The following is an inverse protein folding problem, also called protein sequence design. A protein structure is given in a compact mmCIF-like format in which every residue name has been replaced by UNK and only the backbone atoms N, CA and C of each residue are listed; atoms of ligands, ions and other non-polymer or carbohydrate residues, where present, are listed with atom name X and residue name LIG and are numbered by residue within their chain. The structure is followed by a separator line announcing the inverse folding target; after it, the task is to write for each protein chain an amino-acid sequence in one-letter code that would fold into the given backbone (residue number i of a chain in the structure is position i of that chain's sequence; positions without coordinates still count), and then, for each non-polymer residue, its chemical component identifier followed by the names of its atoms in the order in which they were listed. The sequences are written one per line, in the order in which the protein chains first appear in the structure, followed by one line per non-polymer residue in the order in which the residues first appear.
data_IF_538712844235
#
_entry.id   IF_538712844235
#
_cell.length_a   1.000
_cell.length_b   1.000
_cell.length_c   1.000
_cell.angle_alpha   90.00
_cell.angle_beta   90.00
_cell.angle_gamma   90.00
#
_symmetry.space_group_name_H-M   'P 1'
#
loop_
_entity.id
_entity.type
_entity.pdbx_description
1 polymer ?
#
# COMPACT_ATOMS: atom_id res chain seq x y z
N UNK A 1 -15.46 6.18 -26.85
CA UNK A 1 -14.66 5.69 -25.84
C UNK A 1 -13.64 6.29 -25.47
N UNK A 2 -13.61 6.35 -24.48
CA UNK A 2 -11.73 6.88 -24.05
C UNK A 2 -10.93 5.84 -23.67
N UNK A 3 -10.25 6.00 -24.18
CA UNK A 3 -9.21 5.11 -24.48
C UNK A 3 -8.24 5.13 -22.88
N UNK A 4 -8.31 4.28 -21.89
CA UNK A 4 -7.96 4.23 -20.33
C UNK A 4 -6.29 4.46 -20.50
N UNK A 5 -5.54 3.61 -21.48
CA UNK A 5 -4.15 3.38 -21.73
C UNK A 5 -3.34 4.59 -21.66
N UNK A 6 -4.08 5.51 -22.84
CA UNK A 6 -3.79 6.94 -23.53
C UNK A 6 -4.41 8.04 -22.24
N UNK A 7 -5.22 7.92 -21.51
CA UNK A 7 -5.59 8.76 -20.01
C UNK A 7 -4.44 8.66 -19.35
N UNK A 8 -3.95 7.23 -19.10
CA UNK A 8 -2.94 6.92 -18.00
C UNK A 8 -1.80 7.46 -18.30
N UNK A 9 -1.49 7.43 -19.33
CA UNK A 9 0.44 8.19 -20.10
C UNK A 9 -0.25 9.47 -19.69
N UNK A 10 -1.37 10.30 -19.99
CA UNK A 10 -1.29 11.64 -20.29
C UNK A 10 -1.26 11.79 -18.50
N UNK A 11 -2.32 11.31 -17.52
CA UNK A 11 -1.68 11.67 -16.07
C UNK A 11 -0.51 11.32 -15.66
N UNK A 12 0.32 10.30 -16.46
CA UNK A 12 1.53 9.75 -15.93
C UNK A 12 2.41 11.27 -15.86
N UNK A 13 2.49 11.62 -17.27
CA UNK A 13 3.34 12.66 -17.93
C UNK A 13 3.29 14.00 -17.10
N UNK A 14 1.73 14.30 -16.58
CA UNK A 14 1.28 15.87 -15.95
C UNK A 14 1.41 15.61 -14.49
N UNK A 15 1.11 14.34 -14.21
CA UNK A 15 1.34 14.58 -12.24
C UNK A 15 2.90 13.76 -11.96
N UNK A 16 3.36 14.18 -11.07
CA UNK A 16 3.93 13.33 -9.89
C UNK A 16 2.86 12.25 -9.05
N UNK A 17 4.14 11.22 -9.59
CA UNK A 17 3.00 9.70 -9.40
C UNK A 17 4.30 9.16 -8.52
N UNK A 18 3.45 8.87 -7.27
CA UNK A 18 4.72 7.42 -6.88
C UNK A 18 3.90 6.26 -6.70
N UNK A 19 4.67 4.94 -7.23
CA UNK A 19 3.97 3.72 -7.34
C UNK A 19 5.19 2.73 -6.41
N UNK A 20 4.10 2.21 -5.28
CA UNK A 20 4.37 0.62 -4.93
C UNK A 20 4.52 -0.19 -5.72
N UNK A 21 5.43 -0.73 -6.05
CA UNK A 21 5.36 -1.98 -6.85
C UNK A 21 6.24 -3.55 -6.23
N UNK A 22 4.98 -4.67 -5.81
CA UNK A 22 5.69 -5.83 -5.59
C UNK A 22 6.33 -6.58 -6.24
N UNK A 23 7.47 -7.25 -5.31
CA UNK A 23 8.63 -7.84 -5.91
C UNK A 23 7.78 -8.91 -6.69
N UNK A 24 8.19 -9.78 -7.50
CA UNK A 24 7.87 -11.07 -8.40
C UNK A 24 7.68 -12.08 -7.08
N UNK A 25 8.85 -12.39 -6.42
CA UNK A 25 8.10 -13.59 -4.75
C UNK A 25 6.69 -13.13 -4.57
N UNK A 26 6.59 -11.94 -4.26
CA UNK A 26 5.48 -11.45 -3.27
C UNK A 26 4.09 -11.91 -4.26
N UNK A 27 4.13 -11.69 -5.80
CA UNK A 27 3.25 -11.74 -6.53
C UNK A 27 3.08 -13.46 -6.67
N UNK A 28 4.03 -14.15 -6.43
CA UNK A 28 3.50 -15.61 -6.32
C UNK A 28 2.95 -15.91 -5.48
N UNK A 29 3.41 -15.19 -3.89
CA UNK A 29 2.76 -16.16 -3.19
C UNK A 29 1.00 -15.79 -2.87
N UNK A 30 0.19 -14.92 -3.81
CA UNK A 30 -0.84 -14.10 -3.93
C UNK A 30 -1.32 -15.76 -4.59
N UNK A 31 -0.83 -15.78 -5.66
CA UNK A 31 -1.42 -16.75 -6.24
C UNK A 31 -2.17 -18.10 -5.73
N UNK A 32 -1.17 -18.38 -5.08
CA UNK A 32 -1.48 -19.46 -3.69
C UNK A 32 -2.28 -19.14 -3.06
N UNK A 33 -2.92 -17.97 -2.55
CA UNK A 33 -3.77 -17.21 -1.58
C UNK A 33 -5.09 -17.33 -2.60
N UNK A 34 -5.23 -16.74 -3.45
CA UNK A 34 -6.54 -16.53 -4.52
C UNK A 34 -6.74 -17.80 -4.70
N UNK A 35 -6.69 -18.65 -4.55
CA UNK A 35 -7.33 -20.30 -5.04
C UNK A 35 -8.32 -20.66 -3.45
N UNK A 36 -7.75 -19.55 -2.44
CA UNK A 36 -8.52 -20.11 -1.02
C UNK A 36 -9.68 -18.64 -0.85
N UNK A 37 -9.92 -17.90 -1.58
CA UNK A 37 -10.42 -16.37 -1.26
C UNK A 37 -10.89 -15.56 -2.41
N UNK A 38 -11.88 -16.06 -3.61
CA UNK A 38 -11.98 -15.14 -4.58
C UNK A 38 -12.40 -13.85 -4.88
N UNK A 39 -13.23 -13.65 -3.49
CA UNK A 39 -13.68 -12.28 -3.37
C UNK A 39 -12.26 -11.01 -3.19
N UNK A 40 -11.46 -11.26 -3.16
CA UNK A 40 -10.45 -10.11 -2.62
C UNK A 40 -10.23 -9.67 -4.32
N UNK A 41 -10.88 -8.40 -4.44
CA UNK A 41 -10.25 -7.44 -5.45
C UNK A 41 -10.03 -6.99 -4.94
N UNK A 42 -8.02 -7.19 -5.41
CA UNK A 42 -7.45 -5.77 -4.93
C UNK A 42 -7.39 -5.05 -6.08
N UNK A 43 -7.81 -3.45 -5.67
CA UNK A 43 -7.34 -2.30 -6.50
C UNK A 43 -5.90 -2.38 -6.79
N UNK A 44 -5.28 -2.32 -8.16
CA UNK A 44 -4.22 -1.62 -8.17
C UNK A 44 -4.05 0.06 -8.45
N UNK A 45 -5.31 0.64 -7.70
CA UNK A 45 -4.95 1.81 -6.92
C UNK A 45 -4.30 1.91 -6.28
N UNK A 46 -4.46 0.76 -5.04
CA UNK A 46 -4.34 1.20 -3.94
C UNK A 46 -2.36 1.15 -3.88
N UNK A 47 -1.88 0.70 -4.52
CA UNK A 47 -0.54 0.79 -5.10
C UNK A 47 0.10 2.47 -5.85
N UNK A 48 -0.88 2.77 -5.74
CA UNK A 48 -0.16 4.43 -6.75
C UNK A 48 -0.88 5.68 -6.02
N UNK A 49 0.02 6.55 -5.96
CA UNK A 49 -0.28 7.87 -5.01
C UNK A 49 -0.22 8.66 -6.33
N UNK A 50 -1.11 10.00 -6.01
CA UNK A 50 -1.38 11.27 -7.34
C UNK A 50 -0.36 12.10 -7.17
N UNK A 51 0.95 11.97 -6.29
CA UNK A 51 2.02 13.02 -5.80
C UNK A 51 3.08 12.02 -5.52
N UNK A 52 4.28 12.85 -4.97
CA UNK A 52 5.27 12.14 -4.86
C UNK A 52 5.50 11.95 -3.20
N UNK A 53 5.48 11.12 -2.78
CA UNK A 53 5.92 10.46 -1.56
C UNK A 53 7.11 9.95 -1.28
N UNK A 54 7.69 11.55 -1.21
CA UNK A 54 9.20 11.30 -0.47
C UNK A 54 9.87 11.25 0.41
N UNK A 55 10.93 9.92 1.06
CA UNK A 55 11.19 9.79 2.51
C UNK A 55 10.81 10.60 3.57
N UNK A 56 11.06 11.57 3.44
CA UNK A 56 10.58 12.56 4.71
C UNK A 56 9.49 12.66 5.06
N UNK A 57 8.59 12.27 4.03
CA UNK A 57 6.95 11.83 3.85
C UNK A 57 6.24 10.63 4.92
N UNK A 58 7.65 9.69 5.33
CA UNK A 58 6.84 8.14 5.69
C UNK A 58 6.96 8.70 7.09
N UNK A 59 6.39 9.65 8.30
CA UNK A 59 6.32 8.91 9.22
C UNK A 59 4.93 9.65 9.44
N UNK A 60 3.73 9.34 8.10
CA UNK A 60 3.00 10.29 7.89
C UNK A 60 1.48 9.30 7.12
N UNK A 61 0.34 9.03 7.79
CA UNK A 61 -0.50 8.28 6.93
C UNK A 61 -0.96 9.22 5.37
N UNK A 62 -1.17 8.53 4.51
CA UNK A 62 -1.87 8.94 3.06
C UNK A 62 -3.21 8.09 2.83
N UNK A 63 -3.90 8.91 2.88
CA UNK A 63 -5.39 8.37 2.13
C UNK A 63 -5.27 8.79 0.80
N UNK A 64 -5.41 7.65 -0.40
CA UNK A 64 -5.36 7.78 -1.76
C UNK A 64 -6.43 8.62 -2.11
N UNK A 65 -6.57 9.57 -3.33
CA UNK A 65 -7.91 10.34 -3.71
C UNK A 65 -8.60 9.49 -4.53
N UNK A 66 -8.86 8.49 -4.42
CA UNK A 66 -9.47 7.39 -5.03
C UNK A 66 -10.77 7.64 -3.77
N UNK A 67 -12.05 8.16 -3.99
CA UNK A 67 -13.07 7.76 -3.15
C UNK A 67 -12.88 6.13 -2.23
N UNK A 68 -13.34 5.36 -1.39
CA UNK A 68 -13.45 4.31 -0.73
C UNK A 68 -11.96 3.71 -1.13
N UNK A 69 -10.78 3.82 -1.18
CA UNK A 69 -9.73 3.58 -0.67
C UNK A 69 -9.10 3.69 0.70
N UNK A 70 -8.83 2.75 0.87
CA UNK A 70 -8.27 2.52 2.71
C UNK A 70 -6.91 3.54 2.83
N UNK A 71 -6.66 4.57 3.65
CA UNK A 71 -5.31 4.82 4.10
C UNK A 71 -4.62 4.08 3.60
N UNK A 72 -3.07 4.31 3.69
CA UNK A 72 -1.80 3.89 3.27
C UNK A 72 -0.59 4.45 4.43
N UNK A 73 -0.18 3.60 5.44
CA UNK A 73 0.54 3.92 6.76
C UNK A 73 2.47 3.92 5.89
N UNK A 74 2.31 5.02 5.88
CA UNK A 74 4.04 4.82 5.90
C UNK A 74 4.69 5.01 7.09
N UNK A 75 5.49 4.14 7.35
CA UNK A 75 6.84 4.31 8.52
C UNK A 75 8.52 4.09 8.32
N UNK A 76 8.95 4.99 9.27
CA UNK A 76 10.38 4.75 9.47
C UNK A 76 10.67 3.60 10.81
N UNK A 77 11.78 2.90 10.21
CA UNK A 77 12.76 2.07 11.15
C UNK A 77 14.07 2.55 11.53
N UNK A 78 14.19 3.34 12.63
CA UNK A 78 15.51 3.81 12.72
C UNK A 78 15.99 3.06 14.00
N UNK A 79 16.74 2.25 14.04
CA UNK A 79 17.92 1.09 14.86
C UNK A 79 18.65 2.03 14.86
N UNK A 80 19.39 1.99 16.42
CA UNK A 80 21.10 2.53 16.51
C UNK A 80 21.86 1.94 15.44
N UNK A 81 22.75 2.70 15.05
CA UNK A 81 23.57 1.91 14.59
C UNK A 81 23.47 0.97 12.96
N UNK A 82 22.22 1.45 12.80
CA UNK A 82 21.67 0.54 11.45
C UNK A 82 21.26 1.46 10.56
N UNK A 83 21.11 1.24 9.49
CA UNK A 83 20.69 2.13 8.21
C UNK A 83 18.96 2.33 8.36
N UNK A 84 18.65 3.35 8.04
CA UNK A 84 17.15 3.64 8.28
C UNK A 84 16.07 2.54 7.17
N UNK A 85 15.34 1.95 7.99
CA UNK A 85 14.37 1.11 6.76
C UNK A 85 12.86 1.72 6.57
N UNK A 86 12.18 1.69 5.56
CA UNK A 86 11.34 2.88 5.59
C UNK A 86 9.85 1.39 4.89
N UNK A 87 9.08 1.64 5.33
CA UNK A 87 7.41 0.86 4.87
C UNK A 87 6.79 1.39 4.44
N UNK A 88 5.54 0.76 3.81
CA UNK A 88 4.16 0.97 3.61
C UNK A 88 3.39 -0.42 4.28
N UNK A 89 2.61 0.02 4.91
CA UNK A 89 1.62 -0.64 5.07
C UNK A 89 2.15 -2.30 5.54
N UNK A 90 3.59 -1.88 6.61
CA UNK A 90 4.48 -3.49 6.69
C UNK A 90 4.90 -4.11 6.04
N UNK A 91 4.86 -3.48 4.90
CA UNK A 91 5.56 -4.25 3.66
C UNK A 91 6.97 -3.07 3.37
N UNK A 92 7.99 -3.98 3.13
CA UNK A 92 9.33 -3.25 3.38
C UNK A 92 9.90 -2.93 2.04
N UNK A 93 10.34 -1.21 1.95
CA UNK A 93 11.06 -0.85 0.59
C UNK A 93 12.24 -1.52 0.40
N UNK A 94 12.55 -2.32 -0.67
CA UNK A 94 13.92 -2.89 -1.05
C UNK A 94 14.35 -1.95 -1.67
N UNK A 95 13.78 -1.67 -2.80
CA UNK A 95 14.43 -0.42 -3.79
C UNK A 95 13.78 0.72 -4.08
N UNK A 96 14.49 1.61 -4.67
CA UNK A 96 13.49 2.92 -4.85
C UNK A 96 14.33 3.08 -6.40
N UNK A 97 13.45 3.58 -7.50
CA UNK A 97 13.73 4.07 -8.29
C UNK A 97 13.83 5.44 -8.80
N UNK A 98 14.00 6.38 -9.28
CA UNK A 98 13.07 7.63 -9.90
C UNK A 98 13.19 7.89 -11.42
N UNK A 99 12.47 7.65 -12.17
CA UNK A 99 12.30 8.62 -13.03
C UNK A 99 11.91 10.03 -13.66
N UNK A 100 11.96 10.37 -14.69
CA UNK A 100 11.50 11.60 -15.10
C UNK A 100 10.81 11.34 -16.24
N UNK A 101 9.57 11.97 -16.78
CA UNK A 101 8.85 12.06 -17.20
C UNK A 101 9.29 12.89 -18.32
N UNK A 102 8.93 12.61 -19.23
CA UNK A 102 8.76 13.43 -20.92
C UNK A 102 8.59 15.14 -20.57
N UNK A 103 7.81 14.91 -19.95
CA UNK A 103 7.41 16.63 -19.84
C UNK A 103 7.97 17.13 -18.51
N UNK A 104 9.20 16.29 -17.71
CA UNK A 104 10.14 17.01 -17.01
C UNK A 104 9.76 16.21 -15.54
N UNK A 105 8.36 15.84 -15.30
CA UNK A 105 7.77 15.54 -14.05
C UNK A 105 8.62 14.30 -13.25
N UNK A 106 8.85 14.14 -12.13
CA UNK A 106 9.01 13.44 -11.58
C UNK A 106 7.90 12.12 -11.09
N UNK A 107 9.00 11.28 -11.57
CA UNK A 107 7.44 9.47 -11.12
C UNK A 107 8.71 9.06 -9.66
N UNK A 108 7.74 8.66 -9.30
CA UNK A 108 8.85 7.60 -7.80
C UNK A 108 8.32 6.00 -8.02
N UNK A 109 9.40 5.15 -8.04
CA UNK A 109 9.03 3.94 -7.65
C UNK A 109 9.95 3.05 -6.49
N UNK A 110 8.96 2.72 -5.22
CA UNK A 110 9.52 1.63 -4.40
C UNK A 110 9.42 0.37 -4.95
N UNK A 111 10.27 -0.17 -4.39
CA UNK A 111 10.00 -2.11 -4.64
C UNK A 111 9.84 -2.34 -3.35
N UNK A 112 8.70 -3.00 -3.12
CA UNK A 112 8.29 -3.62 -1.94
C UNK A 112 7.94 -5.54 -1.89
N UNK A 113 8.80 -5.92 -0.48
CA UNK A 113 9.02 -7.11 -0.44
C UNK A 113 7.24 -8.04 -0.60
N UNK A 114 6.51 -7.59 0.10
CA UNK A 114 4.98 -7.54 0.41
C UNK A 114 3.71 -6.91 -0.31
N UNK A 115 2.59 -7.70 -0.71
CA UNK A 115 1.48 -6.85 -1.21
C UNK A 115 0.70 -5.82 -0.23
N UNK A 116 0.43 -4.95 -0.84
CA UNK A 116 -0.57 -4.22 -0.04
C UNK A 116 -1.80 -4.56 0.13
N UNK A 117 -2.51 -5.31 1.41
CA UNK A 117 -3.51 -5.12 1.65
C UNK A 117 -4.52 -4.26 2.57
N UNK A 118 -5.38 -3.47 1.78
CA UNK A 118 -6.15 -2.19 2.28
C UNK A 118 -6.60 -3.03 3.99
N UNK A 119 -6.11 -2.34 5.01
CA UNK A 119 -7.12 -2.53 5.95
C UNK A 119 -8.57 -2.14 5.89
N UNK A 120 -9.64 -2.96 5.59
CA UNK A 120 -10.99 -3.24 5.65
C UNK A 120 -11.12 -3.13 7.31
N UNK A 121 -11.35 -2.86 8.26
CA UNK A 121 -12.25 -2.65 9.09
C UNK A 121 -13.84 -3.41 8.83
N UNK A 122 -13.83 -5.24 9.86
CA UNK A 122 -14.84 -5.75 9.33
C UNK A 122 -16.03 -5.06 10.16
N UNK A 123 -16.03 -4.12 10.59
CA UNK A 123 -17.02 -3.54 11.13
C UNK A 123 -16.65 -1.37 11.28
N UNK A 124 -17.70 -0.93 10.85
CA UNK A 124 -17.44 0.61 11.11
C UNK A 124 -16.84 0.88 12.25
N UNK A 125 -16.74 0.47 13.79
CA UNK A 125 -16.87 0.74 14.82
C UNK A 125 -15.44 -0.13 15.32
N UNK A 126 -14.93 0.56 15.84
CA UNK A 126 -13.11 -0.10 16.79
C UNK A 126 -13.68 -0.64 17.76
N UNK A 127 -13.64 -1.94 17.78
CA UNK A 127 -14.39 -2.19 18.86
C UNK A 127 -13.89 -2.23 20.55
N UNK A 128 -14.57 -2.12 21.26
CA UNK A 128 -14.65 -1.68 22.67
C UNK A 128 -13.35 -2.96 23.27
N UNK A 129 -12.34 -2.67 23.95
CA UNK A 129 -11.72 -3.98 25.08
C UNK A 129 -12.34 -5.16 25.08
N UNK A 130 -13.55 -5.07 25.49
CA UNK A 130 -14.63 -5.98 25.78
C UNK A 130 -14.66 -7.11 24.25
N UNK A 131 -15.21 -6.71 23.68
CA UNK A 131 -15.52 -7.46 22.09
C UNK A 131 -14.69 -8.02 22.19
N UNK A 132 -13.41 -7.53 21.53
CA UNK A 132 -11.94 -7.76 21.35
C UNK A 132 -11.78 -9.13 21.82
N UNK A 133 -11.76 -9.10 23.16
CA UNK A 133 -11.84 -10.41 24.06
C UNK A 133 -12.58 -10.91 23.60
N UNK A 134 -14.45 -11.00 23.27
CA UNK A 134 -15.09 -11.79 23.20
C UNK A 134 -15.35 -12.56 21.74
N UNK A 135 -14.99 -11.67 20.60
CA UNK A 135 -14.91 -12.01 19.21
C UNK A 135 -13.63 -11.35 18.33
N UNK A 136 -12.48 -12.38 19.22
CA UNK A 136 -11.52 -11.93 18.47
C UNK A 136 -11.51 -12.26 16.77
N UNK A 137 -12.23 -13.07 16.48
CA UNK A 137 -12.10 -13.64 14.90
C UNK A 137 -13.04 -12.54 13.73
N UNK A 138 -13.65 -11.40 14.57
CA UNK A 138 -14.66 -10.53 13.54
C UNK A 138 -13.38 -9.47 13.06
N UNK A 139 -12.35 -9.92 14.07
CA UNK A 139 -11.11 -8.58 13.94
C UNK A 139 -10.00 -9.70 13.05
N UNK A 140 -10.03 -10.71 12.72
CA UNK A 140 -9.04 -10.89 12.16
C UNK A 140 -8.11 -11.82 12.98
N UNK A 141 -7.59 -12.11 14.49
CA UNK A 141 -6.78 -12.59 15.36
C UNK A 141 -6.73 -13.78 15.13
N UNK A 142 -6.02 -14.40 14.94
CA UNK A 142 -6.48 -16.08 15.03
C UNK A 142 -6.18 -16.74 16.44
N UNK A 143 -6.10 -15.78 17.63
CA UNK A 143 -5.74 -16.03 18.93
C UNK A 143 -6.39 -15.72 19.88
N UNK A 144 -7.01 -15.97 21.12
CA UNK A 144 -7.24 -14.76 21.98
C UNK A 144 -6.04 -14.35 22.66
N UNK A 145 -5.77 -13.04 22.87
CA UNK A 145 -4.88 -12.53 23.42
C UNK A 145 -5.19 -12.56 24.80
N UNK A 146 -4.72 -13.33 25.87
CA UNK A 146 -4.41 -13.59 26.94
C UNK A 146 -3.77 -12.76 27.63
#
# INVERSE_FOLDING_TARGET
MVNREEVLQILLDRRGVTLFAPMNSALRKQKGRKQEDPKRDESSSFYVLNFLAQKHMFPMSITPYLAGVAPLYLSVKEEEGKRKEYYVDNAKIIRQAEHRGTEGKTQLLYVIDELLEPYKPISAQPPTSLELLKQPSIYGLKEPIE
#
